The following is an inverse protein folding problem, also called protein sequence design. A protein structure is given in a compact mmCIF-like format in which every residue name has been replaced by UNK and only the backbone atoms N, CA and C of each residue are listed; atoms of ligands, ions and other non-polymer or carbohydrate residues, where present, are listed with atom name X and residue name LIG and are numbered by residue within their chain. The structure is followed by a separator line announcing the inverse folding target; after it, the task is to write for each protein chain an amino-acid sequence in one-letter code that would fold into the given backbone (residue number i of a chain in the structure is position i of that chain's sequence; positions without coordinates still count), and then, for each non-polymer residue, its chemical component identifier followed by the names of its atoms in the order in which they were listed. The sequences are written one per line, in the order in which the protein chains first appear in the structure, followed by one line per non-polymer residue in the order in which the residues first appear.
data_IF_432651925610
#
_entry.id   IF_432651925610
#
_cell.length_a   1.000
_cell.length_b   1.000
_cell.length_c   1.000
_cell.angle_alpha   90.00
_cell.angle_beta   90.00
_cell.angle_gamma   90.00
#
_symmetry.space_group_name_H-M   'P 1'
#
loop_
_entity.id
_entity.type
_entity.pdbx_description
1 polymer ?
#
# COMPACT_ATOMS: atom_id res chain seq x y z
N UNK A 1 -1.47 -15.69 -28.92
CA UNK A 1 -1.09 -16.90 -27.40
C UNK A 1 -2.91 -17.33 -27.58
N UNK A 2 -3.05 -18.42 -27.09
CA UNK A 2 -4.19 -18.46 -27.57
C UNK A 2 -5.13 -18.19 -26.83
N UNK A 3 -6.38 -17.33 -26.28
CA UNK A 3 -7.35 -16.91 -25.57
C UNK A 3 -7.78 -17.65 -24.23
N UNK A 4 -7.69 -18.66 -24.37
CA UNK A 4 -7.61 -19.58 -22.95
C UNK A 4 -6.72 -19.22 -21.96
N UNK A 5 -5.58 -19.60 -22.50
CA UNK A 5 -4.73 -19.65 -21.31
C UNK A 5 -4.42 -18.12 -20.90
N UNK A 6 -4.47 -16.99 -21.43
CA UNK A 6 -4.79 -15.52 -21.03
C UNK A 6 -5.98 -15.91 -19.63
N UNK A 7 -7.12 -16.06 -20.62
CA UNK A 7 -8.29 -16.07 -19.46
C UNK A 7 -8.07 -16.65 -18.05
N UNK A 8 -7.63 -18.28 -18.34
CA UNK A 8 -6.90 -18.57 -17.04
C UNK A 8 -5.84 -18.36 -16.53
N UNK A 9 -4.75 -17.43 -17.10
CA UNK A 9 -3.98 -16.59 -16.01
C UNK A 9 -4.41 -15.48 -15.11
N UNK A 10 -5.39 -14.63 -15.93
CA UNK A 10 -6.12 -13.84 -15.28
C UNK A 10 -6.73 -13.96 -14.29
N UNK A 11 -7.59 -15.49 -14.45
CA UNK A 11 -8.18 -15.84 -13.22
C UNK A 11 -7.93 -16.70 -12.18
N UNK A 12 -6.24 -16.68 -12.59
CA UNK A 12 -5.96 -17.80 -11.54
C UNK A 12 -4.76 -16.03 -10.38
N UNK A 13 -4.67 -14.94 -11.24
CA UNK A 13 -3.98 -14.02 -11.08
C UNK A 13 -4.74 -12.90 -9.98
N UNK A 14 -6.42 -13.00 -10.00
CA UNK A 14 -7.31 -12.16 -8.91
C UNK A 14 -7.38 -13.43 -7.94
N UNK A 15 -7.51 -14.94 -7.75
CA UNK A 15 -7.87 -15.51 -7.21
C UNK A 15 -6.65 -16.51 -6.17
N UNK A 16 -5.62 -16.36 -6.90
CA UNK A 16 -4.14 -16.73 -6.27
C UNK A 16 -4.02 -16.04 -4.75
N UNK A 17 -4.24 -14.40 -4.41
CA UNK A 17 -3.80 -13.68 -3.78
C UNK A 17 -5.12 -14.08 -2.51
N UNK A 18 -6.32 -14.44 -2.98
CA UNK A 18 -7.74 -14.52 -2.20
C UNK A 18 -7.50 -15.88 -1.77
N UNK A 19 -6.90 -16.79 -2.31
CA UNK A 19 -6.24 -18.17 -1.73
C UNK A 19 -5.69 -18.47 -0.79
N UNK A 20 -4.27 -17.59 -1.34
CA UNK A 20 -3.24 -17.52 0.12
C UNK A 20 -3.72 -16.98 1.02
N UNK A 21 -4.23 -15.94 1.40
CA UNK A 21 -5.15 -15.10 2.24
C UNK A 21 -5.97 -16.23 3.54
N UNK A 22 -6.57 -16.97 2.49
CA UNK A 22 -7.56 -17.94 2.98
C UNK A 22 -6.59 -18.85 4.06
N UNK A 23 -5.58 -19.47 2.88
CA UNK A 23 -5.11 -20.42 3.49
C UNK A 23 -4.12 -20.43 4.63
N UNK A 24 -3.40 -19.06 4.35
CA UNK A 24 -2.79 -18.49 6.13
C UNK A 24 -3.65 -18.40 6.87
N UNK A 25 -5.30 -17.23 6.67
CA UNK A 25 -6.07 -17.35 8.16
C UNK A 25 -5.92 -18.23 8.54
N UNK A 26 -6.96 -19.30 7.67
CA UNK A 26 -6.89 -21.13 7.93
C UNK A 26 -5.75 -21.53 8.71
N UNK A 27 -4.82 -21.56 8.78
CA UNK A 27 -3.20 -22.52 8.94
C UNK A 27 -3.14 -21.72 10.40
N UNK A 28 -2.74 -20.57 10.31
CA UNK A 28 -3.20 -19.95 12.30
C UNK A 28 -4.07 -19.92 12.96
N UNK A 29 -5.46 -20.10 12.16
CA UNK A 29 -6.63 -20.24 12.73
C UNK A 29 -6.51 -21.54 13.34
N UNK A 30 -6.36 -22.44 12.44
CA UNK A 30 -6.61 -23.96 13.48
C UNK A 30 -5.25 -24.47 14.43
N UNK A 31 -3.96 -23.44 14.28
CA UNK A 31 -3.19 -23.90 15.32
C UNK A 31 -3.33 -23.05 16.68
N UNK A 32 -3.94 -21.99 16.44
CA UNK A 32 -4.27 -21.07 17.78
C UNK A 32 -5.45 -21.85 18.40
N UNK A 33 -6.69 -22.47 17.37
CA UNK A 33 -7.88 -22.75 18.11
C UNK A 33 -7.36 -24.05 19.00
N UNK A 34 -6.64 -24.73 18.26
CA UNK A 34 -5.43 -26.15 18.80
C UNK A 34 -5.33 -26.11 19.94
N UNK A 35 -4.42 -24.65 20.77
CA UNK A 35 -4.03 -24.74 21.66
C UNK A 35 -5.00 -24.88 23.23
N UNK A 36 -4.60 -25.83 23.76
CA UNK A 36 -5.88 -27.05 25.24
C UNK A 36 -6.27 -25.30 25.73
N UNK A 37 -5.45 -24.43 25.93
CA UNK A 37 -6.45 -22.91 26.93
C UNK A 37 -7.43 -22.86 25.74
N UNK A 38 -7.71 -22.49 24.29
CA UNK A 38 -8.58 -22.10 24.00
C UNK A 38 -9.83 -23.52 23.59
N UNK A 39 -9.37 -24.77 23.10
CA UNK A 39 -10.11 -25.40 23.21
C UNK A 39 -11.36 -25.70 24.19
N UNK A 40 -11.14 -24.92 25.20
CA UNK A 40 -11.65 -25.61 26.75
C UNK A 40 -12.96 -24.39 26.29
N UNK A 41 -12.44 -23.09 25.62
CA UNK A 41 -13.53 -22.19 25.42
C UNK A 41 -14.95 -22.61 24.38
N UNK A 42 -16.06 -21.96 24.82
CA UNK A 42 -17.32 -22.15 23.96
C UNK A 42 -16.71 -21.45 22.51
N UNK A 43 -17.31 -22.11 21.83
CA UNK A 43 -16.98 -22.21 20.04
C UNK A 43 -17.13 -20.20 19.83
N UNK A 44 -18.02 -19.27 20.40
CA UNK A 44 -18.08 -18.19 19.75
C UNK A 44 -16.91 -17.45 20.47
N UNK A 45 -16.64 -17.67 22.23
CA UNK A 45 -15.43 -16.79 22.47
C UNK A 45 -14.37 -17.45 22.11
N UNK A 46 -14.17 -18.68 22.28
CA UNK A 46 -12.83 -19.20 21.56
C UNK A 46 -12.44 -19.06 19.72
N UNK A 47 -13.26 -18.68 19.07
CA UNK A 47 -13.12 -17.66 17.94
C UNK A 47 -12.70 -16.32 17.92
N UNK A 48 -13.00 -15.60 18.87
CA UNK A 48 -12.90 -14.04 19.71
C UNK A 48 -11.29 -14.31 20.03
N UNK A 49 -11.46 -15.26 20.94
CA UNK A 49 -10.12 -15.36 21.31
C UNK A 49 -8.92 -15.49 20.60
N UNK A 50 -9.23 -16.29 19.63
CA UNK A 50 -8.22 -16.98 18.80
C UNK A 50 -7.64 -15.61 17.58
N UNK A 51 -8.37 -14.75 17.40
CA UNK A 51 -8.82 -13.31 16.66
C UNK A 51 -7.55 -12.58 17.41
N UNK A 52 -8.03 -12.59 18.87
CA UNK A 52 -7.18 -11.32 19.65
C UNK A 52 -5.55 -12.14 19.34
N UNK A 53 -5.83 -13.17 19.90
CA UNK A 53 -3.96 -13.93 19.58
C UNK A 53 -3.58 -13.81 18.64
N UNK A 54 -4.08 -13.59 16.95
CA UNK A 54 -3.47 -14.24 16.23
C UNK A 54 -3.45 -12.59 15.99
N UNK A 55 -3.87 -11.44 16.15
CA UNK A 55 -3.92 -10.12 15.90
C UNK A 55 -2.65 -9.70 16.96
N UNK A 56 -2.82 -10.05 18.45
CA UNK A 56 -1.33 -9.67 19.13
C UNK A 56 -0.49 -10.76 18.53
N UNK A 57 -0.15 -11.81 17.89
CA UNK A 57 0.81 -12.37 17.46
C UNK A 57 1.67 -11.45 16.28
N UNK A 58 0.58 -10.87 15.31
CA UNK A 58 1.28 -9.71 14.14
C UNK A 58 1.84 -8.82 14.70
N UNK A 59 1.20 -8.10 15.62
CA UNK A 59 1.49 -6.95 16.02
C UNK A 59 3.13 -7.33 17.27
N UNK A 60 3.31 -8.36 18.15
CA UNK A 60 4.29 -9.03 18.43
C UNK A 60 5.54 -8.88 17.34
N UNK A 61 5.67 -9.46 16.39
CA UNK A 61 5.92 -9.53 15.26
C UNK A 61 6.72 -8.28 14.46
N UNK A 62 5.47 -7.75 14.00
CA UNK A 62 5.93 -5.82 13.94
C UNK A 62 6.73 -5.01 15.15
N UNK A 63 6.16 -5.39 15.97
CA UNK A 63 7.09 -4.69 17.54
C UNK A 63 8.87 -5.20 17.18
N UNK A 64 8.82 -6.92 17.07
CA UNK A 64 10.47 -6.95 17.15
C UNK A 64 11.12 -6.78 15.74
N UNK A 65 10.21 -6.95 14.60
CA UNK A 65 11.00 -6.43 13.13
C UNK A 65 11.63 -4.42 14.07
N UNK A 66 10.81 -4.07 14.55
CA UNK A 66 11.88 -2.63 14.59
C UNK A 66 12.93 -3.04 15.95
N UNK A 67 13.27 -4.14 16.30
CA UNK A 67 15.09 -4.32 17.12
C UNK A 67 15.64 -4.67 16.25
N UNK A 68 16.93 -4.43 16.89
CA UNK A 68 18.27 -4.87 16.19
C UNK A 68 18.04 -6.37 15.59
N UNK A 69 17.42 -7.68 16.54
CA UNK A 69 16.86 -8.90 16.44
C UNK A 69 16.47 -8.84 15.36
N UNK A 70 15.35 -7.82 15.34
CA UNK A 70 14.33 -7.74 14.36
C UNK A 70 15.24 -7.94 12.68
N UNK A 71 15.61 -6.80 12.77
CA UNK A 71 16.69 -6.65 11.26
C UNK A 71 17.88 -7.38 11.07
N UNK A 72 18.25 -8.59 12.21
CA UNK A 72 19.00 -9.63 11.60
C UNK A 72 18.30 -10.56 11.26
N UNK A 73 16.99 -10.95 12.08
CA UNK A 73 16.20 -12.09 11.04
C UNK A 73 15.80 -11.75 9.96
N UNK A 74 15.42 -10.28 9.54
CA UNK A 74 15.01 -9.99 8.15
C UNK A 74 15.75 -10.38 7.22
N UNK A 75 17.28 -9.72 7.68
CA UNK A 75 18.55 -10.22 6.89
C UNK A 75 18.59 -11.69 6.34
N UNK A 76 18.70 -12.56 7.53
CA UNK A 76 18.46 -13.81 7.37
C UNK A 76 17.43 -14.35 6.45
N UNK A 77 16.20 -14.17 6.34
CA UNK A 77 15.12 -14.44 5.85
C UNK A 77 15.30 -13.90 3.97
N UNK A 78 15.89 -12.73 3.87
CA UNK A 78 15.91 -12.31 3.15
C UNK A 78 16.74 -13.35 2.34
N UNK A 79 18.10 -13.64 2.66
CA UNK A 79 19.46 -14.79 2.33
C UNK A 79 18.22 -15.72 1.76
N UNK A 80 17.47 -16.41 2.51
CA UNK A 80 16.47 -17.79 2.19
C UNK A 80 15.98 -17.57 1.09
N UNK A 81 15.19 -16.43 1.30
CA UNK A 81 14.06 -16.21 0.18
C UNK A 81 14.47 -16.64 -1.24
N UNK A 82 15.72 -15.07 -1.15
CA UNK A 82 16.36 -15.36 -2.60
C UNK A 82 17.49 -16.40 -2.84
N UNK A 83 17.59 -17.59 -2.36
CA UNK A 83 17.83 -18.89 -2.62
C UNK A 83 17.30 -19.37 -3.74
N UNK A 84 16.17 -19.28 -3.74
CA UNK A 84 15.14 -19.87 -4.53
C UNK A 84 14.62 -18.91 -6.04
N UNK A 85 15.10 -19.68 -7.12
CA UNK A 85 14.63 -18.53 -8.10
C UNK A 85 13.05 -18.07 -8.30
N UNK A 86 12.47 -18.93 -8.19
CA UNK A 86 11.02 -18.73 -8.32
C UNK A 86 10.38 -17.95 -6.99
N UNK A 87 10.64 -18.01 -5.66
CA UNK A 87 10.62 -18.27 -4.60
C UNK A 87 10.93 -16.62 -4.64
N UNK A 88 12.06 -16.01 -5.27
CA UNK A 88 12.68 -14.99 -4.80
C UNK A 88 12.18 -13.56 -5.17
N UNK A 89 11.00 -14.07 -6.87
CA UNK A 89 10.86 -13.20 -7.55
C UNK A 89 9.57 -12.77 -7.37
N UNK A 90 8.48 -13.70 -6.38
CA UNK A 90 7.15 -13.44 -5.62
C UNK A 90 7.96 -12.80 -4.31
N UNK A 91 8.85 -13.13 -3.88
CA UNK A 91 8.88 -12.26 -2.03
C UNK A 91 9.83 -10.60 -2.25
N UNK A 92 10.51 -10.58 -3.47
CA UNK A 92 10.68 -9.34 -3.64
C UNK A 92 9.33 -8.49 -4.21
N UNK A 93 8.42 -8.76 -5.16
CA UNK A 93 7.63 -8.17 -5.34
C UNK A 93 6.68 -7.66 -4.72
N UNK A 94 6.40 -8.98 -3.64
CA UNK A 94 5.64 -8.53 -2.80
C UNK A 94 6.31 -7.84 -1.61
N UNK A 95 7.45 -7.94 -1.47
CA UNK A 95 8.41 -6.61 -0.31
C UNK A 95 8.35 -5.33 -0.92
N UNK A 96 8.83 -5.43 -1.79
CA UNK A 96 8.44 -4.42 -3.00
C UNK A 96 7.31 -3.33 -2.58
N UNK A 97 6.02 -4.00 -2.97
CA UNK A 97 4.53 -3.50 -2.73
C UNK A 97 4.38 -3.03 -1.35
N UNK A 98 4.44 -3.84 -0.61
CA UNK A 98 4.39 -3.43 0.66
C UNK A 98 5.17 -2.53 1.89
N UNK A 99 6.52 -2.07 1.33
CA UNK A 99 7.73 -1.39 1.32
C UNK A 99 6.94 0.09 1.17
N UNK A 100 6.41 0.24 -0.30
CA UNK A 100 6.04 1.37 -1.34
C UNK A 100 4.70 2.09 -0.50
N UNK A 101 3.48 0.99 0.13
CA UNK A 101 2.43 1.38 0.40
C UNK A 101 2.41 1.54 1.82
N UNK A 102 3.55 1.40 2.75
CA UNK A 102 3.77 1.58 4.12
C UNK A 102 4.79 2.91 3.81
N UNK A 103 5.75 2.83 3.81
CA UNK A 103 7.00 3.97 3.59
C UNK A 103 6.51 5.29 2.84
N UNK A 104 5.72 5.34 2.10
CA UNK A 104 5.34 6.02 1.01
C UNK A 104 4.13 7.09 1.44
N UNK A 105 3.24 6.66 2.61
CA UNK A 105 2.02 7.22 2.73
C UNK A 105 2.08 7.62 4.04
N UNK A 106 2.38 6.63 5.02
CA UNK A 106 2.11 6.93 6.67
C UNK A 106 2.53 8.97 7.04
N UNK A 107 3.66 9.51 6.20
CA UNK A 107 4.26 10.67 6.71
C UNK A 107 3.20 11.69 5.67
N UNK A 108 2.48 11.25 4.66
CA UNK A 108 1.40 11.96 3.89
C UNK A 108 0.16 12.64 4.71
N UNK A 109 0.06 13.20 5.43
CA UNK A 109 -1.26 13.92 6.05
C UNK A 109 -2.31 14.33 5.19
N UNK A 110 -2.29 15.26 4.39
CA UNK A 110 -3.02 15.78 3.13
C UNK A 110 -2.92 15.89 1.98
N UNK A 111 -3.68 15.54 0.77
CA UNK A 111 -3.52 15.92 -0.18
C UNK A 111 -3.74 17.06 -0.82
N UNK A 112 -2.99 17.80 -1.58
CA UNK A 112 -2.87 19.12 -1.81
C UNK A 112 -2.63 19.43 -3.21
N UNK A 113 -3.14 20.37 -4.55
CA UNK A 113 -3.00 20.94 -5.48
C UNK A 113 -1.54 21.81 -5.80
N UNK A 114 -0.36 22.03 -6.05
CA UNK A 114 0.20 22.72 -6.49
C UNK A 114 0.29 23.06 -7.89
N UNK A 115 0.72 24.44 -8.83
CA UNK A 115 0.90 24.76 -9.98
C UNK A 115 2.17 24.74 -10.12
N UNK A 116 2.75 24.02 -10.56
CA UNK A 116 4.70 24.21 -10.39
C UNK A 116 4.89 24.77 -11.59
N UNK A 117 3.84 24.67 -12.71
CA UNK A 117 3.66 25.51 -14.28
C UNK A 117 2.04 26.00 -14.30
N UNK A 118 2.39 27.27 -15.15
CA UNK A 118 1.05 28.07 -15.42
C UNK A 118 -0.22 27.00 -16.00
N UNK A 119 -1.09 27.20 -15.24
CA UNK A 119 -2.45 25.93 -15.93
C UNK A 119 -1.98 24.33 -15.85
N UNK A 120 -1.27 24.31 -14.74
CA UNK A 120 -0.69 22.85 -14.79
C UNK A 120 -0.80 22.54 -13.18
N UNK A 121 -2.03 21.74 -12.61
CA UNK A 121 -2.52 21.38 -11.37
C UNK A 121 -2.09 20.38 -11.13
N UNK A 122 -1.12 19.71 -10.20
CA UNK A 122 -0.16 18.48 -9.88
C UNK A 122 -0.83 17.96 -8.55
N UNK A 123 -0.74 17.03 -7.99
CA UNK A 123 -1.24 16.34 -7.01
C UNK A 123 -0.04 16.20 -5.85
N UNK A 124 0.21 16.70 -4.83
CA UNK A 124 1.20 16.54 -3.94
C UNK A 124 0.85 16.41 -2.58
N UNK A 125 1.75 15.89 -1.46
CA UNK A 125 1.17 15.68 0.02
C UNK A 125 1.59 16.24 0.89
N UNK A 126 0.89 17.13 1.61
CA UNK A 126 1.61 17.50 3.13
C UNK A 126 2.36 16.61 3.59
N UNK A 127 4.17 16.85 4.04
CA UNK A 127 4.91 16.10 4.61
C UNK A 127 5.18 16.56 6.23
N UNK A 128 3.66 17.76 6.80
CA UNK A 128 3.63 17.81 7.89
C UNK A 128 5.15 18.84 8.73
N UNK A 129 6.07 18.76 7.72
CA UNK A 129 7.12 19.64 7.93
C UNK A 129 6.85 21.04 7.51
N UNK A 130 7.83 22.18 8.22
CA UNK A 130 7.44 23.73 7.75
C UNK A 130 9.14 23.74 7.46
N UNK A 131 9.56 24.81 6.77
CA UNK A 131 11.10 25.65 7.07
C UNK A 131 11.48 26.51 8.07
N UNK A 132 12.38 26.83 8.15
CA UNK A 132 12.72 28.39 9.27
C UNK A 132 12.11 29.33 8.70
N UNK A 133 11.84 29.58 7.11
CA UNK A 133 11.22 30.86 6.43
C UNK A 133 9.91 30.65 6.35
N UNK A 134 9.37 29.64 6.82
CA UNK A 134 7.37 29.45 6.62
C UNK A 134 6.61 28.67 5.74
N UNK A 135 8.14 28.31 4.50
CA UNK A 135 7.34 27.47 3.63
C UNK A 135 6.92 26.13 4.13
N UNK A 136 5.94 25.26 3.36
CA UNK A 136 5.77 23.89 4.12
C UNK A 136 5.87 23.09 2.89
N UNK A 137 7.06 22.04 3.25
CA UNK A 137 7.59 20.45 2.62
C UNK A 137 6.21 19.98 1.91
N UNK A 138 6.18 19.69 0.96
CA UNK A 138 5.48 19.16 0.47
C UNK A 138 6.20 18.11 -0.65
N UNK A 139 5.33 16.74 -0.42
CA UNK A 139 5.80 15.30 -1.44
C UNK A 139 4.94 15.31 -2.27
N UNK A 140 5.76 15.66 -3.95
CA UNK A 140 4.99 15.10 -5.21
C UNK A 140 5.28 14.31 -5.49
N UNK A 141 4.72 13.21 -5.62
CA UNK A 141 5.06 11.89 -6.56
C UNK A 141 4.70 11.60 -8.23
N UNK A 142 5.59 10.73 -8.53
CA UNK A 142 5.24 9.72 -10.10
C UNK A 142 4.22 9.33 -10.00
N UNK A 143 3.61 9.35 -10.79
CA UNK A 143 2.56 8.32 -11.77
C UNK A 143 3.23 7.18 -12.23
N UNK A 144 2.84 5.78 -12.47
CA UNK A 144 2.26 5.06 -11.23
C UNK A 144 2.88 5.21 -9.97
N UNK A 145 3.97 4.62 -10.18
CA UNK A 145 5.34 4.83 -9.19
C UNK A 145 5.68 5.54 -8.34
N UNK A 146 4.44 5.56 -7.09
CA UNK A 146 4.84 6.67 -6.37
C UNK A 146 6.05 6.79 -5.09
N UNK A 147 7.01 6.02 -5.28
CA UNK A 147 8.39 5.75 -4.46
C UNK A 147 9.04 6.54 -5.11
N UNK A 148 8.88 7.20 -6.19
CA UNK A 148 9.77 8.31 -6.38
C UNK A 148 9.04 9.39 -6.65
N UNK A 149 9.80 10.75 -6.61
CA UNK A 149 8.78 12.25 -6.88
C UNK A 149 10.09 13.37 -6.70
N UNK A 150 9.24 14.06 -6.28
CA UNK A 150 9.84 15.56 -5.69
C UNK A 150 9.37 16.21 -4.35
N UNK A 151 10.73 16.40 -3.60
CA UNK A 151 10.64 16.67 -2.35
C UNK A 151 10.76 18.33 -2.64
N UNK A 152 9.77 19.36 -2.15
CA UNK A 152 9.54 20.79 -2.86
C UNK A 152 9.24 21.40 -1.49
N UNK A 153 9.64 23.03 -1.10
CA UNK A 153 9.41 24.02 -0.52
C UNK A 153 8.70 24.84 -1.00
N UNK A 154 7.28 24.85 -0.61
CA UNK A 154 5.98 25.96 -1.52
C UNK A 154 5.64 26.53 -0.46
N UNK A 155 5.18 28.09 -1.02
CA UNK A 155 4.89 29.17 0.04
C UNK A 155 3.47 28.81 0.16
N UNK A 156 2.86 28.78 1.28
CA UNK A 156 1.77 28.26 2.03
C UNK A 156 0.68 28.91 0.61
N UNK A 157 0.91 30.39 0.07
CA UNK A 157 -0.46 31.16 -0.72
C UNK A 157 -0.25 30.38 -1.84
N UNK A 158 0.80 29.33 -2.32
CA UNK A 158 0.52 28.86 -3.58
C UNK A 158 -0.05 27.28 -3.77
N UNK A 159 -0.43 26.91 -2.58
CA UNK A 159 -0.95 25.35 -2.31
C UNK A 159 -2.23 25.41 -2.33
N UNK A 160 -2.82 24.87 -2.90
CA UNK A 160 -4.86 24.79 -3.18
C UNK A 160 -4.87 23.89 -2.63
N UNK A 161 -5.37 23.83 -1.43
CA UNK A 161 -5.94 23.13 -0.46
C UNK A 161 -7.16 22.11 -1.12
N UNK A 162 -7.08 20.68 -1.04
CA UNK A 162 -8.54 19.81 -1.64
C UNK A 162 -9.55 19.31 -0.32
N UNK A 163 -10.34 19.01 -0.72
CA UNK A 163 -11.21 18.22 -0.40
C UNK A 163 -11.26 16.90 -0.06
N UNK A 164 -9.95 16.34 -0.88
CA UNK A 164 -9.68 15.05 -1.09
C UNK A 164 -9.26 14.14 -0.29
N UNK A 165 -9.63 12.87 -0.59
CA UNK A 165 -9.28 11.85 0.83
C UNK A 165 -7.66 11.07 0.50
N UNK A 166 -6.47 11.29 1.60
CA UNK A 166 -5.55 10.28 1.12
C UNK A 166 -5.28 9.14 0.09
N UNK A 167 -6.50 8.54 0.46
CA UNK A 167 -7.02 7.17 -0.57
C UNK A 167 -7.12 7.72 -1.95
N UNK A 168 -8.13 8.49 -2.07
CA UNK A 168 -9.03 8.75 -3.36
C UNK A 168 -7.95 9.55 -4.00
N UNK A 169 -6.72 10.34 -4.00
CA UNK A 169 -5.60 11.11 -4.31
C UNK A 169 -4.68 10.02 -4.92
N UNK A 170 -3.99 8.72 -3.84
CA UNK A 170 -3.38 8.09 -4.19
C UNK A 170 -3.75 7.00 -5.50
N UNK A 171 -5.28 6.91 -5.16
CA UNK A 171 -5.86 6.17 -6.24
C UNK A 171 -5.63 6.33 -7.24
N UNK A 172 -5.99 7.76 -7.96
CA UNK A 172 -5.84 8.22 -9.28
C UNK A 172 -4.52 8.56 -9.86
N UNK A 173 -3.39 8.41 -8.70
CA UNK A 173 -1.78 8.71 -8.81
C UNK A 173 -1.35 7.16 -9.24
N UNK A 174 -1.58 6.14 -8.40
CA UNK A 174 -1.30 4.96 -8.61
C UNK A 174 -1.83 4.29 -9.81
N UNK A 175 -3.29 4.86 -10.34
CA UNK A 175 -3.20 4.73 -11.76
C UNK A 175 -3.56 5.23 -12.91
N UNK A 176 -2.41 6.08 -12.76
CA UNK A 176 -2.01 7.59 -13.42
C UNK A 176 -3.08 7.87 -14.40
N UNK A 177 -4.25 8.04 -13.68
CA UNK A 177 -5.53 8.98 -14.13
C UNK A 177 -6.06 8.53 -14.64
N UNK A 178 -6.43 6.81 -14.78
CA UNK A 178 -7.16 6.00 -15.49
C UNK A 178 -8.00 5.54 -13.57
N UNK A 179 -7.86 5.61 -12.81
CA UNK A 179 -8.50 5.39 -11.89
C UNK A 179 -9.73 7.00 -10.98
N UNK A 180 -10.65 6.71 -11.23
CA UNK A 180 -11.77 7.95 -10.71
C UNK A 180 -12.38 6.73 -10.18
N UNK A 181 -12.89 7.12 -9.15
CA UNK A 181 -14.26 6.87 -8.60
C UNK A 181 -15.17 8.11 -8.17
N UNK A 182 -16.51 7.62 -7.99
CA UNK A 182 -18.08 8.61 -8.78
C UNK A 182 -18.05 10.41 -8.94
N UNK A 183 -17.08 10.80 -7.32
CA UNK A 183 -17.58 11.78 -6.91
C UNK A 183 -16.53 13.07 -7.35
N UNK A 184 -15.86 12.87 -8.45
CA UNK A 184 -15.30 13.79 -9.42
C UNK A 184 -15.97 14.05 -10.93
N UNK A 185 -16.52 14.99 -10.95
CA UNK A 185 -16.96 15.03 -12.27
C UNK A 185 -15.91 15.12 -13.53
N UNK A 186 -16.26 14.22 -14.65
CA UNK A 186 -15.54 13.59 -15.48
C UNK A 186 -14.68 14.53 -15.91
N UNK A 187 -13.29 14.35 -16.22
CA UNK A 187 -11.89 14.88 -17.01
C UNK A 187 -12.45 14.23 -18.12
N UNK A 188 -13.52 15.50 -18.69
CA UNK A 188 -14.24 15.25 -20.38
C UNK A 188 -12.66 15.62 -21.21
N UNK A 189 -11.84 14.75 -21.69
CA UNK A 189 -10.92 14.41 -22.58
C UNK A 189 -11.40 14.18 -23.85
N UNK A 190 -11.67 15.13 -25.02
CA UNK A 190 -12.10 15.22 -25.91
C UNK A 190 -10.95 14.60 -26.83
N UNK A 191 -11.29 13.04 -26.71
CA UNK A 191 -10.04 12.54 -27.47
C UNK A 191 -10.44 12.41 -29.41
N UNK A 192 -11.23 13.51 -29.79
CA UNK A 192 -12.09 13.32 -30.96
C UNK A 192 -11.23 14.41 -31.48
N UNK A 193 -10.25 14.35 -31.84
CA UNK A 193 -9.16 15.38 -33.08
C UNK A 193 -8.07 14.78 -33.61
N UNK A 194 -7.99 15.07 -35.14
CA UNK A 194 -7.19 14.14 -35.87
C UNK A 194 -7.39 12.74 -36.40
N UNK A 195 -7.97 12.81 -37.78
CA UNK A 195 -8.03 12.13 -38.51
C UNK A 195 -8.25 13.01 -39.82
#
# INVERSE_FOLDING_TARGET
MSSWRRDFASGLIVLAPVLVILFVLNYFYSRIVDLPVIQQLPGPIGFVVAVTVFVMLVFSVGYLMRTTVGRLFESYLDAAMNRVPLIRVLYNASKLAVETAVSGTEDLQKPVKVEPWDGMRMTAFKTGKTTDDGRVVLFMPTAPNITTGFVMEVDPADITETDERVEEALTRVLSAGFGEEERTPPIDIDTRSED
#
